data_IF_054038455275
#
_entry.id   IF_054038455275
#
_cell.length_a   1.000
_cell.length_b   1.000
_cell.length_c   1.000
_cell.angle_alpha   90.00
_cell.angle_beta   90.00
_cell.angle_gamma   90.00
#
_symmetry.space_group_name_H-M   'P 1'
#
loop_
_entity.id
_entity.type
_entity.pdbx_description
1 polymer ?
#
# COMPACT_ATOMS: atom_id res chain seq x y z
N UNK A 1 8.70 14.84 38.02
CA UNK A 1 7.27 15.62 38.16
C UNK A 1 6.49 14.63 37.55
N UNK A 2 5.34 14.47 39.07
CA UNK A 2 4.19 13.31 38.72
C UNK A 2 3.55 13.79 37.23
N UNK A 3 4.34 13.22 36.41
CA UNK A 3 3.27 13.40 35.07
C UNK A 3 1.41 13.15 34.79
N UNK A 4 1.45 12.23 35.91
CA UNK A 4 0.00 11.09 35.98
C UNK A 4 -0.37 11.95 36.38
N UNK A 5 -0.33 13.45 37.52
CA UNK A 5 -1.47 14.24 38.04
C UNK A 5 -1.76 15.03 36.63
N UNK A 6 -0.70 15.28 35.94
CA UNK A 6 -1.27 16.37 35.16
C UNK A 6 -2.21 15.96 33.94
N UNK A 7 -1.48 14.80 33.58
CA UNK A 7 -2.51 13.85 32.62
C UNK A 7 -3.80 13.74 32.77
N UNK A 8 -3.87 13.86 34.05
CA UNK A 8 -5.48 13.75 34.84
C UNK A 8 -6.02 14.73 34.94
N UNK A 9 -5.14 15.88 34.93
CA UNK A 9 -5.94 17.14 34.84
C UNK A 9 -6.43 17.55 33.54
N UNK A 10 -5.14 17.47 32.60
CA UNK A 10 -5.54 17.95 31.31
C UNK A 10 -7.16 17.17 30.70
N UNK A 11 -7.30 15.48 31.00
CA UNK A 11 -8.14 15.16 30.66
C UNK A 11 -9.35 15.23 30.85
N UNK A 12 -9.51 15.64 32.32
CA UNK A 12 -10.74 16.08 32.57
C UNK A 12 -11.14 17.72 32.25
N UNK A 13 -9.77 18.09 32.40
CA UNK A 13 -10.47 19.69 31.59
C UNK A 13 -11.04 19.26 30.13
N UNK A 14 -10.49 18.53 29.07
CA UNK A 14 -11.19 18.67 27.80
C UNK A 14 -12.66 17.61 28.22
N UNK A 15 -12.94 16.63 28.82
CA UNK A 15 -13.80 15.81 29.39
C UNK A 15 -14.81 16.95 29.41
N UNK A 16 -15.11 17.90 30.56
CA UNK A 16 -15.68 18.59 30.96
C UNK A 16 -16.36 19.91 29.81
N UNK A 17 -15.08 19.48 28.91
CA UNK A 17 -15.77 20.47 27.25
C UNK A 17 -16.45 19.59 26.28
N UNK A 18 -16.53 18.21 26.51
CA UNK A 18 -16.27 17.72 25.43
C UNK A 18 -15.29 17.72 24.46
N UNK A 19 -14.24 17.90 24.29
CA UNK A 19 -12.95 18.13 23.63
C UNK A 19 -12.60 17.13 23.29
N UNK A 20 -12.91 15.83 23.82
CA UNK A 20 -12.29 14.26 22.96
C UNK A 20 -12.66 14.32 21.41
N UNK A 21 -13.78 14.64 21.12
CA UNK A 21 -14.04 14.50 19.87
C UNK A 21 -13.37 15.34 18.55
N UNK A 22 -12.36 16.64 19.69
CA UNK A 22 -11.03 16.89 18.62
C UNK A 22 -9.63 16.56 18.53
N UNK A 23 -9.63 15.53 19.77
CA UNK A 23 -8.22 14.93 20.27
C UNK A 23 -7.89 14.03 19.47
N UNK A 24 -8.09 14.47 18.37
CA UNK A 24 -7.53 12.66 17.20
C UNK A 24 -6.20 13.10 17.29
N UNK A 25 -4.94 11.75 16.79
CA UNK A 25 -3.73 11.73 17.12
C UNK A 25 -2.93 12.79 16.27
N UNK A 26 -3.80 13.10 15.19
CA UNK A 26 -3.64 14.38 13.55
C UNK A 26 -3.77 15.03 14.20
N UNK A 27 -4.63 15.69 14.49
CA UNK A 27 -5.17 17.43 15.19
C UNK A 27 -4.15 17.44 16.42
N UNK A 28 -4.08 17.06 17.12
CA UNK A 28 -2.75 16.87 18.63
C UNK A 28 -1.43 17.23 18.21
N UNK A 29 -0.82 16.43 17.27
CA UNK A 29 0.13 16.44 16.72
C UNK A 29 0.43 17.78 16.08
N UNK A 30 -0.87 18.10 15.50
CA UNK A 30 -1.04 19.51 14.21
C UNK A 30 -0.99 20.87 15.92
N UNK A 31 -1.80 20.66 16.49
CA UNK A 31 -1.71 21.88 18.12
C UNK A 31 -0.46 21.66 18.58
N UNK A 32 0.42 20.73 18.65
CA UNK A 32 1.41 20.75 19.57
C UNK A 32 2.52 21.42 19.03
N UNK A 33 2.87 21.59 17.32
CA UNK A 33 3.66 21.76 16.24
C UNK A 33 3.46 23.18 16.02
N UNK A 34 1.81 23.87 16.63
CA UNK A 34 1.86 25.34 16.70
C UNK A 34 2.56 25.76 17.95
N UNK A 35 2.25 25.27 18.65
CA UNK A 35 2.81 25.34 20.65
C UNK A 35 4.23 25.59 20.37
N UNK A 36 5.15 24.98 19.75
CA UNK A 36 6.12 24.61 19.28
C UNK A 36 6.70 26.15 18.44
N UNK A 37 5.75 26.53 17.93
CA UNK A 37 6.31 27.48 17.09
C UNK A 37 5.91 29.06 17.82
N UNK A 38 4.82 28.63 18.05
CA UNK A 38 4.73 29.88 19.35
C UNK A 38 5.80 30.09 20.46
N UNK A 39 6.33 29.23 20.70
CA UNK A 39 7.74 28.98 21.62
C UNK A 39 8.98 29.57 20.52
N UNK A 40 9.36 29.20 19.54
CA UNK A 40 10.24 29.41 18.75
C UNK A 40 10.06 31.53 18.26
N UNK A 41 9.09 31.68 18.25
CA UNK A 41 8.87 33.33 17.97
C UNK A 41 9.40 34.09 18.71
N UNK A 42 9.10 33.62 20.06
CA UNK A 42 10.04 34.30 21.20
C UNK A 42 11.38 34.20 20.80
N UNK A 43 12.13 33.38 20.14
CA UNK A 43 13.69 33.54 20.12
C UNK A 43 14.05 33.42 18.78
N UNK A 44 13.31 34.25 17.84
CA UNK A 44 13.65 33.64 16.29
C UNK A 44 14.27 35.04 15.93
N UNK A 45 14.38 36.11 16.45
CA UNK A 45 14.97 37.65 16.58
C UNK A 45 16.38 37.66 17.54
N UNK A 46 16.51 37.11 18.77
CA UNK A 46 17.40 37.46 19.98
C UNK A 46 18.77 36.80 19.43
N UNK A 47 20.11 37.69 19.84
CA UNK A 47 21.28 37.18 19.49
C UNK A 47 21.34 36.08 20.73
N UNK A 48 22.13 35.46 20.53
CA UNK A 48 22.67 34.11 21.51
C UNK A 48 23.00 35.07 22.97
N UNK A 49 23.34 36.19 23.02
CA UNK A 49 23.74 36.76 24.95
C UNK A 49 22.22 37.29 25.09
N UNK A 50 21.36 37.48 24.31
CA UNK A 50 20.00 38.07 24.48
C UNK A 50 18.84 36.52 24.87
N UNK A 51 18.91 35.51 23.80
CA UNK A 51 18.53 34.35 24.09
C UNK A 51 18.77 33.62 25.66
N UNK A 52 19.94 33.83 26.11
CA UNK A 52 20.19 33.52 27.26
C UNK A 52 20.14 34.12 28.69
N UNK A 53 20.08 35.67 28.25
CA UNK A 53 18.89 36.41 29.06
C UNK A 53 17.26 36.58 29.05
N UNK A 54 16.76 35.87 28.26
CA UNK A 54 15.15 36.26 27.90
C UNK A 54 14.63 36.04 29.82
N UNK A 55 14.95 35.08 30.34
CA UNK A 55 14.33 34.15 30.93
C UNK A 55 14.24 35.92 32.43
N UNK A 56 15.11 36.83 32.56
CA UNK A 56 15.85 37.78 33.08
C UNK A 56 14.58 39.22 33.07
N UNK A 57 14.57 39.30 31.44
CA UNK A 57 13.58 40.04 30.57
C UNK A 57 12.13 39.81 30.74
N UNK A 58 11.32 41.04 30.29
CA UNK A 58 9.89 41.38 30.28
C UNK A 58 8.90 39.60 29.53
N UNK A 59 9.75 39.10 28.46
CA UNK A 59 9.35 37.86 28.05
C UNK A 59 9.33 36.31 28.90
N UNK A 60 9.51 36.47 29.75
CA UNK A 60 10.11 35.40 30.81
C UNK A 60 8.72 34.64 30.82
N UNK A 61 7.02 35.59 30.88
CA UNK A 61 5.86 34.80 31.13
C UNK A 61 5.22 34.24 30.06
N UNK A 62 5.71 34.74 28.64
CA UNK A 62 5.30 33.97 27.29
C UNK A 62 6.32 32.88 26.99
N UNK A 63 7.77 32.71 27.88
CA UNK A 63 8.19 31.43 27.76
C UNK A 63 7.37 30.45 27.95
N UNK A 64 7.34 30.61 29.83
CA UNK A 64 6.80 29.67 30.54
C UNK A 64 5.72 28.96 30.35
N UNK A 65 4.71 30.24 29.57
CA UNK A 65 3.58 29.91 29.17
C UNK A 65 3.42 28.71 27.58
N UNK A 66 4.20 29.20 26.91
CA UNK A 66 4.50 28.16 25.39
C UNK A 66 5.33 27.01 26.27
N UNK A 67 6.06 26.36 26.98
CA UNK A 67 6.84 25.82 27.43
C UNK A 67 5.39 24.66 27.55
N UNK A 68 4.91 25.60 28.87
CA UNK A 68 3.60 24.77 29.41
C UNK A 68 2.46 24.16 28.42
N UNK A 69 2.38 24.74 27.36
CA UNK A 69 1.39 24.32 25.74
C UNK A 69 2.13 23.28 24.96
N UNK A 70 2.88 23.57 24.90
CA UNK A 70 3.94 22.17 24.40
C UNK A 70 3.92 21.13 25.09
N UNK A 71 4.16 21.25 26.63
CA UNK A 71 3.76 19.98 27.31
C UNK A 71 2.17 19.71 27.41
N UNK A 72 1.90 20.08 27.20
CA UNK A 72 -0.06 19.72 27.70
C UNK A 72 -0.23 19.21 26.19
N UNK A 73 -0.01 19.65 25.35
CA UNK A 73 -0.27 18.45 24.32
C UNK A 73 0.24 17.64 24.34
N UNK A 74 1.81 17.77 24.24
CA UNK A 74 2.77 16.32 24.37
C UNK A 74 2.17 15.47 25.44
N UNK A 75 1.41 15.60 26.68
CA UNK A 75 0.92 14.47 27.31
C UNK A 75 -0.09 14.22 27.25
N UNK A 76 -1.10 14.89 26.45
CA UNK A 76 -2.21 14.61 25.96
C UNK A 76 -2.52 13.48 24.54
N UNK A 77 -1.31 13.78 23.54
CA UNK A 77 -1.57 12.91 22.82
C UNK A 77 -0.66 11.40 22.60
N UNK A 78 0.06 11.83 24.42
CA UNK A 78 0.62 10.60 24.55
C UNK A 78 -0.06 9.60 25.10
N UNK A 79 -1.23 10.56 26.31
CA UNK A 79 -2.53 9.57 26.38
C UNK A 79 -3.20 9.25 25.60
N UNK A 80 -3.68 9.73 24.54
CA UNK A 80 -4.81 9.20 23.49
C UNK A 80 -3.79 8.36 22.79
N UNK A 81 -2.95 8.31 22.51
CA UNK A 81 -2.00 6.91 22.12
C UNK A 81 -1.39 5.63 22.97
N UNK A 82 -1.93 5.65 24.11
CA UNK A 82 -1.42 4.60 24.76
C UNK A 82 0.04 4.51 25.46
N UNK A 83 0.71 5.73 24.96
CA UNK A 83 2.08 5.92 25.15
C UNK A 83 2.52 6.40 27.11
N UNK A 84 3.69 4.44 27.32
CA UNK A 84 4.63 5.26 28.49
C UNK A 84 5.29 5.69 28.39
N UNK A 85 5.41 6.94 28.33
CA UNK A 85 6.22 8.11 28.44
C UNK A 85 7.72 7.83 29.34
N UNK A 86 8.06 7.30 30.67
CA UNK A 86 8.89 7.10 31.17
C UNK A 86 9.67 5.71 30.68
N UNK A 87 8.91 4.57 29.99
CA UNK A 87 9.18 3.60 29.25
C UNK A 87 10.19 3.70 28.10
N UNK A 88 9.04 4.84 27.26
CA UNK A 88 9.64 5.45 25.93
C UNK A 88 11.31 6.39 26.39
N UNK A 89 11.54 7.26 27.49
CA UNK A 89 12.59 8.17 27.97
C UNK A 89 13.53 7.31 28.10
N UNK A 90 13.60 6.26 28.73
CA UNK A 90 14.36 5.45 29.38
C UNK A 90 15.02 4.82 28.12
N UNK A 91 14.16 4.37 27.39
CA UNK A 91 15.01 3.68 26.35
C UNK A 91 15.36 4.04 24.98
N UNK A 92 14.59 5.97 25.11
CA UNK A 92 15.78 6.74 24.15
C UNK A 92 17.00 7.23 25.04
N UNK A 93 16.91 7.02 26.32
CA UNK A 93 18.09 7.51 26.88
C UNK A 93 19.12 6.83 26.65
N UNK A 94 19.12 5.24 26.67
CA UNK A 94 19.81 4.02 26.76
C UNK A 94 20.45 4.00 25.39
N UNK A 95 19.41 4.66 23.99
CA UNK A 95 20.23 4.12 23.02
C UNK A 95 20.53 5.42 22.06
N UNK A 96 20.92 7.12 23.08
CA UNK A 96 21.52 8.28 22.91
C UNK A 96 22.65 7.81 23.33
N UNK A 97 23.00 7.48 24.64
CA UNK A 97 24.10 7.06 25.78
C UNK A 97 25.13 6.02 24.75
N UNK A 98 24.29 4.89 24.00
CA UNK A 98 24.86 4.16 23.18
C UNK A 98 25.71 4.79 22.07
N UNK A 99 24.91 5.78 21.30
CA UNK A 99 24.81 6.50 20.18
C UNK A 99 25.89 7.22 20.20
N UNK A 100 26.50 7.89 21.34
CA UNK A 100 27.07 9.13 21.33
C UNK A 100 27.94 8.87 22.78
N UNK A 101 28.55 8.03 22.51
CA UNK A 101 30.27 7.41 23.75
C UNK A 101 30.75 8.75 24.03
N UNK A 102 30.41 8.83 25.53
CA UNK A 102 31.93 9.85 26.51
C UNK A 102 32.61 10.34 25.52
N UNK A 103 33.52 9.06 25.51
CA UNK A 103 34.65 8.68 24.63
C UNK A 103 34.82 9.38 23.21
N UNK A 104 33.95 9.44 22.64
CA UNK A 104 34.11 9.99 21.42
C UNK A 104 33.20 11.20 20.82
N UNK A 105 32.21 11.80 21.46
CA UNK A 105 31.50 12.55 21.57
C UNK A 105 31.19 13.38 22.03
N UNK A 106 32.33 13.80 22.91
CA UNK A 106 32.06 14.82 24.32
C UNK A 106 33.02 16.07 24.09
N UNK A 107 31.88 17.42 23.76
CA UNK A 107 32.34 18.49 23.16
C UNK A 107 32.00 18.76 21.70
N UNK A 108 31.31 17.87 21.13
CA UNK A 108 31.11 17.78 19.82
C UNK A 108 29.78 17.68 19.53
N UNK A 109 29.15 18.42 18.61
CA UNK A 109 27.68 18.36 18.30
C UNK A 109 27.84 17.80 16.89
N UNK A 110 28.29 17.12 16.33
CA UNK A 110 28.65 15.91 15.26
C UNK A 110 27.95 15.24 15.49
N UNK A 111 26.75 15.09 14.51
CA UNK A 111 25.65 13.91 14.49
C UNK A 111 26.71 12.58 14.30
N UNK A 112 26.23 11.90 14.83
CA UNK A 112 26.93 10.58 15.21
C UNK A 112 25.74 9.46 13.94
N UNK A 113 26.46 8.50 13.15
CA UNK A 113 25.47 7.60 12.45
C UNK A 113 24.39 7.07 13.50
N UNK A 114 23.39 6.76 13.09
CA UNK A 114 22.41 6.20 13.83
C UNK A 114 22.79 5.13 14.11
N UNK A 115 22.99 4.57 15.16
CA UNK A 115 23.33 3.11 15.88
C UNK A 115 22.21 2.53 15.71
N UNK A 116 22.76 1.56 14.74
CA UNK A 116 21.72 0.03 14.51
C UNK A 116 20.85 -0.17 15.58
N UNK A 117 19.46 0.10 15.81
CA UNK A 117 18.91 -0.37 17.11
C UNK A 117 19.19 -2.05 17.21
N UNK A 118 19.85 -2.64 18.54
CA UNK A 118 19.84 -3.90 18.80
C UNK A 118 18.14 -4.47 19.01
N UNK A 119 17.07 -4.09 18.35
CA UNK A 119 15.86 -4.83 18.39
C UNK A 119 16.20 -5.73 17.24
N UNK A 120 15.04 -6.43 16.40
CA UNK A 120 15.11 -7.32 15.60
C UNK A 120 14.97 -5.97 14.24
N UNK A 121 16.08 -6.50 13.37
CA UNK A 121 16.55 -4.84 12.26
C UNK A 121 15.51 -4.72 11.85
N UNK A 122 14.44 -3.39 12.00
CA UNK A 122 13.95 -3.07 10.94
C UNK A 122 14.20 -3.06 9.67
N UNK A 123 13.48 -3.83 8.47
CA UNK A 123 14.19 -4.28 7.20
C UNK A 123 14.52 -3.28 6.77
N UNK A 124 15.86 -3.27 6.45
CA UNK A 124 16.05 -2.33 5.50
C UNK A 124 15.30 -1.65 4.24
N UNK A 125 14.38 -0.18 4.18
CA UNK A 125 13.82 -0.24 3.48
C UNK A 125 14.30 -0.28 1.96
N UNK A 126 13.63 -1.34 1.35
CA UNK A 126 13.82 -2.44 0.44
C UNK A 126 13.87 -1.22 -0.85
N UNK A 127 15.10 -1.23 -1.72
CA UNK A 127 15.56 -0.29 -2.91
C UNK A 127 14.12 -0.62 -3.33
N UNK A 128 13.93 0.63 -3.80
CA UNK A 128 12.52 0.38 -5.25
C UNK A 128 12.56 -0.40 -6.33
N UNK A 129 11.67 -0.69 -6.49
CA UNK A 129 11.54 -1.73 -7.65
C UNK A 129 12.36 -0.85 -8.75
N UNK A 130 13.01 -1.45 -9.54
CA UNK A 130 13.82 -0.66 -11.09
C UNK A 130 12.57 -0.91 -11.79
N UNK A 131 12.46 0.19 -12.51
CA UNK A 131 11.37 0.81 -13.27
C UNK A 131 11.92 1.41 -14.52
N UNK A 132 12.33 0.71 -15.66
CA UNK A 132 12.90 1.10 -16.82
C UNK A 132 12.35 1.92 -17.92
N UNK A 133 10.66 1.38 -17.57
CA UNK A 133 9.37 2.26 -18.40
C UNK A 133 8.63 2.40 -18.09
N UNK A 134 7.56 2.98 -18.06
CA UNK A 134 6.07 3.17 -17.86
C UNK A 134 5.23 1.30 -17.66
N UNK A 135 4.82 1.43 -16.52
CA UNK A 135 3.88 0.54 -16.67
C UNK A 135 2.73 0.70 -15.84
N UNK A 136 2.13 -0.39 -16.03
CA UNK A 136 0.26 -0.07 -15.27
C UNK A 136 0.07 -1.26 -15.05
N UNK A 137 -0.08 -1.29 -13.48
CA UNK A 137 -0.95 -2.27 -13.05
C UNK A 137 -2.73 -1.83 -12.73
N UNK A 138 -3.50 -3.01 -12.91
CA UNK A 138 -5.05 -2.62 -12.88
C UNK A 138 -5.69 -3.82 -12.28
N UNK A 139 -6.88 -3.32 -11.26
CA UNK A 139 -8.03 -4.03 -10.71
C UNK A 139 -9.30 -3.56 -11.13
N UNK A 140 -10.00 -4.59 -10.88
CA UNK A 140 -11.40 -4.21 -11.33
C UNK A 140 -12.05 -3.77 -10.09
N UNK A 141 -12.84 -2.46 -9.97
CA UNK A 141 -13.19 -1.60 -9.40
C UNK A 141 -14.84 -1.34 -9.26
N UNK A 142 -15.34 -0.68 -8.22
CA UNK A 142 -16.95 -0.61 -8.57
C UNK A 142 -17.46 0.35 -9.72
N UNK A 143 -15.78 1.85 -9.92
CA UNK A 143 -16.03 2.82 -10.78
C UNK A 143 -15.67 2.12 -12.34
N UNK A 144 -15.60 0.99 -12.40
CA UNK A 144 -14.75 0.38 -13.63
C UNK A 144 -13.77 -0.62 -13.26
N UNK A 145 -12.53 0.60 -13.63
CA UNK A 145 -10.83 -0.02 -13.53
C UNK A 145 -10.00 0.43 -12.52
N UNK A 146 -9.53 0.36 -11.72
CA UNK A 146 -8.04 1.31 -11.09
C UNK A 146 -7.01 0.78 -11.19
N UNK A 147 -6.21 2.00 -11.43
CA UNK A 147 -4.62 1.44 -11.91
C UNK A 147 -3.91 2.20 -11.38
N UNK A 148 -2.62 1.23 -10.88
CA UNK A 148 -1.48 1.88 -10.23
C UNK A 148 0.00 2.22 -11.44
N UNK A 149 -0.02 3.37 -11.91
CA UNK A 149 1.13 3.51 -12.65
C UNK A 149 2.07 3.50 -11.93
N UNK A 150 3.09 2.87 -12.32
CA UNK A 150 4.85 3.02 -11.79
C UNK A 150 5.28 3.79 -13.11
N UNK A 151 6.24 4.37 -12.36
CA UNK A 151 7.03 5.15 -13.76
C UNK A 151 8.74 5.36 -12.92
N UNK A 152 9.42 5.44 -14.36
CA UNK A 152 11.05 5.94 -13.67
C UNK A 152 11.18 6.77 -12.73
N UNK A 153 11.45 6.68 -11.54
CA UNK A 153 12.37 7.79 -10.33
C UNK A 153 10.61 8.13 -10.02
N UNK A 154 10.00 8.06 -10.30
CA UNK A 154 8.55 8.40 -9.73
C UNK A 154 8.10 7.63 -7.83
N UNK A 155 8.26 9.04 -6.97
CA UNK A 155 8.94 8.07 -5.66
C UNK A 155 7.76 7.28 -5.13
N UNK A 156 6.10 7.31 -5.23
CA UNK A 156 5.13 6.08 -5.39
C UNK A 156 4.32 5.97 -6.72
N UNK A 157 3.52 4.88 -6.70
CA UNK A 157 2.83 4.82 -7.68
C UNK A 157 1.69 5.73 -7.21
N UNK A 158 0.99 6.56 -8.86
CA UNK A 158 0.07 7.19 -9.13
C UNK A 158 -1.19 6.47 -9.76
N UNK A 159 -2.36 6.87 -9.01
CA UNK A 159 -3.63 5.88 -9.14
C UNK A 159 -4.11 6.92 -10.15
N UNK A 160 -4.78 6.06 -11.36
CA UNK A 160 -6.12 6.27 -11.80
C UNK A 160 -7.37 5.24 -12.03
N UNK A 161 -8.19 5.67 -12.72
CA UNK A 161 -9.53 5.36 -12.68
C UNK A 161 -9.89 5.40 -13.56
N UNK A 162 -10.72 4.54 -14.52
CA UNK A 162 -11.93 4.68 -15.71
C UNK A 162 -12.77 3.77 -15.71
N UNK A 163 -13.87 3.94 -16.65
CA UNK A 163 -15.00 3.21 -16.51
C UNK A 163 -14.77 1.69 -17.40
N UNK A 164 -13.86 1.66 -18.69
CA UNK A 164 -13.36 0.78 -19.20
C UNK A 164 -11.82 0.68 -19.28
N UNK A 165 -11.60 -0.37 -19.54
CA UNK A 165 -10.51 -1.08 -19.78
C UNK A 165 -9.11 -0.28 -21.03
N UNK A 166 -10.13 -0.34 -21.92
CA UNK A 166 -9.91 0.77 -22.91
C UNK A 166 -9.36 2.28 -22.91
N UNK A 167 -10.45 2.94 -21.87
CA UNK A 167 -10.31 4.38 -21.43
C UNK A 167 -9.14 4.38 -20.48
N UNK A 168 -9.23 3.30 -19.52
CA UNK A 168 -7.78 3.59 -18.75
C UNK A 168 -6.37 3.71 -19.01
N UNK A 169 -6.16 2.73 -20.46
CA UNK A 169 -4.97 2.28 -20.96
C UNK A 169 -5.30 3.53 -21.73
N UNK A 170 -5.66 4.54 -22.78
CA UNK A 170 -5.67 5.01 -23.65
C UNK A 170 -5.28 6.83 -22.72
N UNK A 171 -5.49 6.86 -21.54
CA UNK A 171 -5.74 8.30 -20.63
C UNK A 171 -3.97 8.27 -20.05
N UNK A 172 -3.98 6.97 -19.83
CA UNK A 172 -2.47 6.88 -19.16
C UNK A 172 -1.35 6.76 -20.18
N UNK A 173 -1.68 6.57 -21.72
CA UNK A 173 -0.75 6.47 -23.06
C UNK A 173 -0.70 7.99 -23.20
N UNK A 174 -2.06 9.01 -23.33
CA UNK A 174 -1.72 10.06 -23.72
C UNK A 174 -0.18 11.00 -23.05
N UNK A 175 -0.06 10.64 -21.61
CA UNK A 175 0.96 11.45 -20.64
C UNK A 175 2.20 10.46 -20.75
N UNK A 176 1.97 9.20 -20.97
CA UNK A 176 3.24 8.25 -20.79
C UNK A 176 3.34 7.59 -21.98
N UNK A 177 4.45 6.53 -21.93
CA UNK A 177 4.66 5.28 -22.97
C UNK A 177 4.81 4.56 -22.12
N UNK A 178 3.71 3.85 -21.94
CA UNK A 178 3.57 2.75 -21.25
C UNK A 178 3.75 1.57 -22.01
N UNK A 179 4.90 0.49 -21.61
CA UNK A 179 5.09 -0.62 -22.10
C UNK A 179 4.44 -1.94 -22.19
N UNK A 180 3.87 -2.19 -20.73
CA UNK A 180 3.13 -3.27 -20.22
C UNK A 180 2.21 -2.82 -19.26
N UNK A 181 1.06 -3.51 -19.22
CA UNK A 181 -0.12 -3.51 -18.12
C UNK A 181 -0.71 -5.12 -18.05
N UNK A 182 -0.08 -5.01 -16.87
CA UNK A 182 -1.20 -6.48 -15.96
C UNK A 182 -1.99 -5.97 -15.62
N UNK A 183 -3.05 -6.87 -15.36
CA UNK A 183 -4.45 -7.25 -15.56
C UNK A 183 -4.70 -8.35 -14.51
N UNK A 184 -5.43 -7.72 -13.47
CA UNK A 184 -6.06 -8.82 -12.19
C UNK A 184 -7.42 -9.80 -12.93
N UNK A 185 -7.21 -10.12 -14.14
CA UNK A 185 -8.39 -10.79 -14.95
C UNK A 185 -8.01 -12.16 -15.46
N UNK A 186 -8.37 -13.34 -15.97
CA UNK A 186 -8.59 -14.18 -16.75
C UNK A 186 -7.60 -13.59 -18.17
N UNK A 187 -6.63 -13.94 -18.94
CA UNK A 187 -6.76 -14.27 -20.06
C UNK A 187 -6.13 -15.10 -20.97
N UNK A 188 -6.88 -15.33 -22.29
CA UNK A 188 -6.87 -16.70 -22.71
C UNK A 188 -8.13 -17.35 -22.24
N UNK A 189 -9.16 -17.67 -23.18
CA UNK A 189 -10.27 -18.63 -22.09
C UNK A 189 -10.30 -20.11 -23.23
N UNK A 190 -10.48 -21.32 -22.21
CA UNK A 190 -10.39 -22.10 -22.58
C UNK A 190 -11.39 -22.71 -23.42
N UNK A 191 -11.32 -23.57 -24.12
CA UNK A 191 -12.51 -23.91 -25.34
C UNK A 191 -13.23 -24.82 -24.29
N UNK A 192 -12.61 -25.80 -23.96
CA UNK A 192 -13.20 -27.25 -23.17
C UNK A 192 -12.38 -28.31 -22.35
N UNK A 193 -11.40 -26.97 -22.20
CA UNK A 193 -10.59 -27.62 -20.84
C UNK A 193 -10.56 -26.85 -19.43
N UNK A 194 -9.71 -27.64 -18.38
CA UNK A 194 -9.38 -26.24 -17.45
C UNK A 194 -8.09 -25.81 -17.33
N UNK A 195 -7.84 -24.54 -17.59
CA UNK A 195 -7.01 -23.29 -17.39
C UNK A 195 -5.71 -24.72 -16.38
N UNK A 196 -4.32 -24.67 -17.05
CA UNK A 196 -3.39 -25.01 -16.56
C UNK A 196 -2.89 -24.09 -15.53
N UNK A 197 -2.86 -23.06 -16.28
CA UNK A 197 -2.16 -21.13 -15.07
C UNK A 197 -3.67 -21.31 -13.82
N UNK A 198 -4.49 -21.80 -14.00
CA UNK A 198 -5.51 -21.58 -12.68
C UNK A 198 -5.15 -22.71 -11.60
N UNK A 199 -4.47 -23.69 -12.20
CA UNK A 199 -4.04 -25.20 -11.33
C UNK A 199 -3.38 -25.11 -11.11
N UNK A 200 -2.15 -24.41 -11.45
CA UNK A 200 -0.30 -24.21 -11.23
C UNK A 200 -0.95 -23.08 -9.76
N UNK A 201 -1.04 -21.45 -10.66
CA UNK A 201 -1.39 -20.84 -9.41
C UNK A 201 -1.68 -20.77 -8.21
N UNK A 202 -2.93 -21.94 -8.09
CA UNK A 202 -3.38 -22.17 -6.47
C UNK A 202 -2.45 -23.08 -6.21
N UNK A 203 -1.47 -23.79 -7.08
CA UNK A 203 -0.68 -24.42 -5.89
C UNK A 203 0.60 -23.86 -5.91
N UNK A 204 1.28 -22.46 -6.81
CA UNK A 204 2.03 -21.41 -6.08
C UNK A 204 1.59 -21.17 -4.48
N UNK A 205 0.16 -20.90 -4.13
CA UNK A 205 -0.47 -20.62 -2.60
C UNK A 205 -1.03 -21.22 -1.85
N UNK A 206 -0.22 -21.95 -1.54
CA UNK A 206 -1.08 -22.92 -0.30
C UNK A 206 -1.65 -22.16 0.74
N UNK A 207 -2.66 -22.64 1.01
CA UNK A 207 -3.73 -22.01 2.20
C UNK A 207 -4.93 -20.52 1.13
N UNK A 208 -4.05 -20.23 0.29
CA UNK A 208 -4.91 -19.20 -0.48
C UNK A 208 -5.31 -19.68 -1.43
N UNK A 209 -5.42 -21.24 -2.08
CA UNK A 209 -5.87 -21.28 -3.43
C UNK A 209 -7.51 -21.15 -3.86
N UNK A 210 -8.45 -20.76 -2.70
CA UNK A 210 -9.66 -20.37 -3.16
C UNK A 210 -9.83 -18.94 -3.38
N UNK A 211 -8.44 -18.03 -3.47
CA UNK A 211 -8.51 -16.22 -3.86
C UNK A 211 -8.17 -16.82 -5.41
N UNK A 212 -8.31 -18.04 -5.94
CA UNK A 212 -8.06 -18.09 -7.77
C UNK A 212 -9.36 -18.98 -7.93
N UNK A 213 -10.32 -17.87 -8.65
CA UNK A 213 -11.15 -18.30 -8.77
C UNK A 213 -10.87 -19.49 -10.59
N UNK A 214 -11.99 -20.48 -10.80
CA UNK A 214 -11.94 -21.13 -12.09
C UNK A 214 -12.26 -20.30 -13.51
N UNK A 215 -11.12 -19.93 -14.31
CA UNK A 215 -11.53 -19.56 -15.79
C UNK A 215 -12.70 -20.87 -16.29
N UNK A 216 -14.35 -19.84 -16.57
CA UNK A 216 -14.97 -20.71 -17.23
C UNK A 216 -14.61 -21.02 -18.41
N UNK A 217 -15.07 -22.00 -19.68
CA UNK A 217 -15.15 -22.16 -21.02
C UNK A 217 -15.23 -20.54 -21.21
N UNK A 218 -14.65 -20.68 -23.00
CA UNK A 218 -15.54 -19.42 -23.83
C UNK A 218 -16.92 -19.53 -24.35
N UNK A 219 -17.36 -20.71 -24.13
CA UNK A 219 -18.63 -20.71 -24.03
C UNK A 219 -19.35 -20.24 -23.30
N UNK A 220 -19.35 -20.30 -22.05
CA UNK A 220 -19.81 -20.16 -20.81
C UNK A 220 -19.68 -19.05 -20.35
N UNK A 221 -18.78 -18.25 -20.78
CA UNK A 221 -18.85 -16.95 -20.99
C UNK A 221 -19.43 -15.84 -21.99
N UNK A 222 -19.67 -16.47 -23.13
CA UNK A 222 -21.21 -16.33 -23.67
C UNK A 222 -22.15 -16.16 -23.48
N UNK A 223 -22.63 -17.22 -22.52
CA UNK A 223 -24.35 -17.27 -22.19
C UNK A 223 -24.34 -15.96 -21.67
N UNK A 224 -26.15 -16.73 -21.81
CA UNK A 224 -26.70 -15.04 -21.46
C UNK A 224 -27.32 -15.05 -20.10
N UNK A 225 -26.60 -16.44 -19.21
CA UNK A 225 -27.37 -16.46 -17.59
C UNK A 225 -26.28 -17.37 -17.05
N UNK A 226 -26.57 -17.36 -16.09
CA UNK A 226 -25.48 -17.95 -15.08
C UNK A 226 -26.13 -19.95 -15.17
N UNK A 227 -27.65 -19.95 -15.34
CA UNK A 227 -27.95 -21.41 -15.87
C UNK A 227 -27.30 -22.10 -16.66
N UNK A 228 -27.77 -21.32 -17.89
CA UNK A 228 -26.89 -21.22 -18.83
C UNK A 228 -25.47 -21.95 -18.95
N UNK A 229 -24.67 -20.93 -18.57
CA UNK A 229 -23.17 -20.90 -18.58
C UNK A 229 -23.05 -22.17 -17.67
N UNK A 230 -23.84 -22.28 -16.61
CA UNK A 230 -22.99 -23.48 -15.84
C UNK A 230 -23.70 -25.00 -16.59
N UNK A 231 -24.73 -25.12 -17.55
CA UNK A 231 -24.97 -26.06 -18.37
C UNK A 231 -23.97 -26.30 -19.09
N UNK A 232 -23.56 -25.13 -19.90
CA UNK A 232 -22.36 -25.58 -20.97
C UNK A 232 -20.94 -25.91 -20.22
N UNK A 233 -20.88 -25.57 -19.29
CA UNK A 233 -19.50 -25.44 -18.63
C UNK A 233 -19.25 -26.86 -18.27
N UNK A 234 -20.34 -27.59 -17.27
CA UNK A 234 -20.63 -28.65 -16.84
C UNK A 234 -20.20 -29.74 -17.98
N UNK A 235 -20.86 -29.73 -19.46
CA UNK A 235 -20.78 -30.30 -20.19
C UNK A 235 -19.50 -30.70 -20.97
N UNK A 236 -18.43 -29.31 -21.05
CA UNK A 236 -17.47 -28.96 -21.37
C UNK A 236 -16.34 -29.71 -20.44
N UNK A 237 -16.41 -29.56 -19.52
CA UNK A 237 -15.12 -29.46 -18.44
C UNK A 237 -15.45 -30.20 -17.81
N UNK A 238 -16.72 -30.80 -16.92
CA UNK A 238 -17.13 -31.12 -15.74
C UNK A 238 -17.42 -30.33 -14.59
N UNK A 239 -16.90 -29.04 -14.76
CA UNK A 239 -17.12 -27.82 -13.78
C UNK A 239 -18.28 -27.03 -13.87
N UNK A 240 -18.87 -26.93 -12.30
CA UNK A 240 -20.08 -25.97 -12.21
C UNK A 240 -19.39 -24.47 -12.07
N UNK A 241 -20.78 -23.61 -12.39
CA UNK A 241 -19.94 -22.05 -12.87
C UNK A 241 -20.30 -21.86 -10.76
N UNK A 242 -20.03 -21.65 -10.35
CA UNK A 242 -19.63 -20.38 -9.36
C UNK A 242 -20.33 -18.72 -9.44
N UNK A 243 -21.12 -18.35 -8.30
CA UNK A 243 -21.51 -17.03 -8.17
C UNK A 243 -20.18 -16.21 -8.71
N UNK A 244 -19.00 -16.19 -7.90
CA UNK A 244 -18.29 -15.04 -7.83
C UNK A 244 -17.64 -15.44 -9.42
N UNK A 245 -17.22 -16.50 -10.07
CA UNK A 245 -16.76 -16.77 -11.17
C UNK A 245 -17.94 -15.83 -12.32
N UNK A 246 -19.22 -15.86 -12.43
CA UNK A 246 -19.69 -15.37 -13.31
C UNK A 246 -19.77 -13.99 -12.88
N UNK A 247 -19.66 -13.68 -11.73
CA UNK A 247 -20.36 -12.06 -11.65
C UNK A 247 -18.87 -11.00 -12.34
N UNK A 248 -17.75 -11.84 -12.38
CA UNK A 248 -16.66 -11.16 -13.08
C UNK A 248 -17.11 -11.15 -14.34
N UNK A 249 -17.95 -12.21 -15.37
CA UNK A 249 -17.70 -12.15 -16.86
C UNK A 249 -18.03 -10.89 -17.29
N UNK A 250 -18.81 -9.63 -17.09
CA UNK A 250 -18.44 -8.92 -18.31
C UNK A 250 -17.35 -8.30 -18.35
N UNK A 251 -16.40 -7.65 -16.65
CA UNK A 251 -14.76 -7.68 -17.30
C UNK A 251 -13.92 -8.43 -17.63
N UNK A 252 -14.51 -9.33 -17.86
CA UNK A 252 -13.38 -11.07 -18.68
C UNK A 252 -13.88 -10.76 -19.81
N UNK A 253 -14.72 -10.63 -20.31
CA UNK A 253 -15.25 -10.44 -21.94
C UNK A 253 -15.12 -9.31 -22.45
N UNK A 254 -15.24 -7.77 -21.31
CA UNK A 254 -14.63 -6.66 -21.97
C UNK A 254 -13.43 -6.69 -22.64
N UNK A 255 -12.37 -7.46 -21.41
CA UNK A 255 -10.94 -7.84 -21.87
C UNK A 255 -10.60 -8.44 -22.92
N UNK A 256 -11.14 -9.73 -23.13
CA UNK A 256 -10.87 -10.27 -24.27
C UNK A 256 -11.18 -9.51 -25.07
N UNK A 257 -12.24 -8.69 -25.59
CA UNK A 257 -12.70 -8.12 -26.64
C UNK A 257 -11.75 -6.84 -26.54
N UNK A 258 -11.16 -6.60 -25.81
CA UNK A 258 -10.33 -5.28 -25.96
C UNK A 258 -9.05 -6.38 -26.43
N UNK A 259 -8.56 -6.92 -25.45
CA UNK A 259 -7.72 -7.96 -26.63
C UNK A 259 -7.06 -8.20 -28.26
N UNK A 260 -8.59 -8.70 -28.47
CA UNK A 260 -8.69 -8.88 -29.61
C UNK A 260 -8.73 -7.77 -30.63
N UNK A 261 -8.44 -6.10 -30.17
CA UNK A 261 -8.30 -5.50 -30.78
C UNK A 261 -6.72 -5.13 -30.74
N UNK A 262 -5.73 -5.58 -30.59
CA UNK A 262 -4.44 -6.29 -30.75
C UNK A 262 -3.95 -4.30 -30.16
N UNK A 263 -3.80 -4.41 -28.67
CA UNK A 263 -3.38 -3.10 -28.05
C UNK A 263 -1.94 -3.02 -28.50
N UNK A 264 -1.04 -2.17 -28.77
CA UNK A 264 0.32 -2.09 -29.33
C UNK A 264 0.98 -1.93 -27.57
N UNK A 265 0.47 -2.33 -26.65
CA UNK A 265 1.23 -2.80 -25.26
C UNK A 265 1.28 -4.10 -25.10
N UNK A 266 2.38 -4.80 -24.33
CA UNK A 266 2.11 -5.72 -23.28
C UNK A 266 1.06 -6.25 -22.55
N UNK A 267 0.50 -7.02 -22.44
CA UNK A 267 -0.52 -7.24 -21.59
C UNK A 267 -0.70 -8.50 -21.16
N UNK A 268 -0.85 -8.53 -19.72
CA UNK A 268 -0.33 -9.62 -18.87
C UNK A 268 -1.22 -10.10 -18.15
N UNK A 269 -1.15 -10.98 -17.45
CA UNK A 269 -2.31 -11.59 -16.76
C UNK A 269 -1.86 -11.70 -15.20
N UNK A 270 -2.01 -10.97 -14.41
CA UNK A 270 -1.29 -11.17 -13.26
C UNK A 270 -2.30 -11.38 -11.50
N UNK A 271 -2.06 -12.12 -11.24
CA UNK A 271 -2.86 -12.28 -9.70
C UNK A 271 -2.02 -11.73 -8.65
N UNK A 272 -3.21 -11.05 -7.94
CA UNK A 272 -2.34 -10.25 -6.89
C UNK A 272 -1.70 -11.50 -5.75
N UNK A 273 -2.69 -11.81 -5.30
CA UNK A 273 -1.97 -13.22 -4.48
C UNK A 273 -0.84 -13.56 -4.49
N UNK A 274 -0.63 -14.26 -5.75
CA UNK A 274 0.30 -14.44 -6.23
C UNK A 274 1.42 -13.71 -6.38
N UNK A 275 1.68 -12.65 -6.95
CA UNK A 275 2.63 -11.27 -6.66
C UNK A 275 2.49 -11.42 -5.07
N UNK A 276 1.92 -10.85 -4.03
CA UNK A 276 1.97 -10.92 -3.01
C UNK A 276 3.01 -11.69 -2.08
N UNK A 277 2.70 -13.28 -2.49
CA UNK A 277 3.33 -14.55 -1.94
C UNK A 277 4.86 -14.17 -2.97
N UNK A 278 5.25 -14.00 -3.74
CA UNK A 278 6.46 -13.76 -4.56
C UNK A 278 7.22 -12.66 -3.70
N UNK A 279 6.53 -11.55 -3.50
CA UNK A 279 7.31 -10.47 -2.64
C UNK A 279 7.16 -11.22 -0.81
N UNK A 280 6.50 -11.55 -0.48
CA UNK A 280 6.58 -12.15 1.33
C UNK A 280 7.55 -13.06 1.92
N UNK A 281 7.46 -13.86 0.13
CA UNK A 281 8.30 -15.72 0.55
C UNK A 281 7.48 -16.42 0.28
N UNK A 282 6.24 -16.25 1.33
CA UNK A 282 5.01 -16.95 1.57
C UNK A 282 3.69 -16.52 1.16
N UNK A 283 2.63 -17.18 1.29
CA UNK A 283 1.30 -16.50 1.09
C UNK A 283 0.51 -15.74 2.54
N UNK A 284 -0.35 -14.46 1.90
CA UNK A 284 -0.65 -13.84 3.06
C UNK A 284 -1.70 -14.61 3.17
N UNK A 285 -2.05 -15.11 4.64
CA UNK A 285 -3.10 -15.90 4.89
C UNK A 285 -4.27 -14.84 5.77
N UNK A 286 -3.79 -13.92 6.30
CA UNK A 286 -4.79 -12.80 6.47
C UNK A 286 -5.76 -12.18 5.54
N UNK A 287 -6.91 -12.06 5.57
CA UNK A 287 -7.85 -11.76 4.98
C UNK A 287 -7.84 -9.74 4.18
N UNK A 288 -7.77 -9.99 3.14
CA UNK A 288 -7.82 -8.74 2.13
C UNK A 288 -8.95 -7.72 3.26
N UNK A 289 -9.79 -7.75 3.56
CA UNK A 289 -10.97 -7.05 4.42
C UNK A 289 -10.52 -6.84 5.90
N UNK A 290 -9.43 -7.36 6.85
CA UNK A 290 -9.32 -7.36 8.07
C UNK A 290 -8.26 -6.25 8.14
N UNK A 291 -7.53 -5.42 8.78
CA UNK A 291 -6.98 -4.42 8.75
C UNK A 291 -5.13 -5.11 9.12
N UNK A 292 -5.21 -6.10 9.80
CA UNK A 292 -3.78 -7.48 9.74
C UNK A 292 -3.56 -7.79 7.95
N UNK A 293 -4.60 -8.25 7.50
CA UNK A 293 -4.40 -8.43 6.38
C UNK A 293 -3.83 -7.54 4.76
N UNK A 294 -4.55 -6.29 5.21
CA UNK A 294 -4.05 -4.82 5.03
C UNK A 294 -2.93 -4.36 5.00
N UNK A 295 -2.22 -4.38 6.19
CA UNK A 295 -0.77 -3.99 6.71
C UNK A 295 0.19 -5.38 6.04
N UNK A 296 -0.24 -6.87 6.21
CA UNK A 296 0.84 -7.01 5.78
C UNK A 296 1.13 -7.32 4.05
N UNK A 297 -0.39 -7.09 3.56
CA UNK A 297 0.04 -6.75 1.45
C UNK A 297 0.76 -5.64 1.69
N UNK A 298 0.39 -4.36 1.98
CA UNK A 298 0.88 -2.87 2.45
C UNK A 298 2.93 -3.38 3.09
N UNK A 299 3.12 -4.24 3.65
CA UNK A 299 3.96 -4.46 4.13
C UNK A 299 5.29 -5.05 2.85
N UNK A 300 4.43 -6.11 1.73
CA UNK A 300 5.06 -7.20 0.99
C UNK A 300 5.29 -6.49 0.03
N UNK A 301 4.00 -5.07 -0.57
CA UNK A 301 4.64 -3.77 -1.57
C UNK A 301 6.04 -3.18 -0.96
N UNK A 302 6.18 -3.03 0.02
CA UNK A 302 6.92 -2.18 0.34
C UNK A 302 8.59 -3.02 0.51
N UNK A 303 8.44 -4.52 1.01
CA UNK A 303 9.15 -5.50 0.65
C UNK A 303 10.09 -5.59 -0.83
N UNK A 304 8.57 -5.56 -1.86
CA UNK A 304 9.00 -5.88 -3.66
C UNK A 304 9.58 -4.18 -3.53
N UNK A 305 9.46 -3.08 -2.87
CA UNK A 305 10.22 -2.02 -3.27
C UNK A 305 9.21 -0.86 -4.06
N UNK A 306 7.94 -1.09 -3.97
CA UNK A 306 6.81 -0.43 -4.00
C UNK A 306 6.38 0.30 -2.95
N UNK A 307 6.26 1.86 -3.04
CA UNK A 307 5.96 2.65 -1.85
C UNK A 307 4.90 2.55 -1.91
N UNK A 308 4.31 2.69 -0.34
CA UNK A 308 2.82 3.57 -0.27
C UNK A 308 1.90 4.32 -1.56
N UNK A 309 1.01 4.04 -2.41
CA UNK A 309 0.34 4.77 -2.94
C UNK A 309 0.19 6.23 -2.18
N UNK A 310 -0.30 7.38 -3.37
CA UNK A 310 -0.23 8.70 -2.73
C UNK A 310 -2.15 8.41 -1.86
N UNK A 311 -2.84 7.76 -2.60
CA UNK A 311 -4.59 7.78 -2.12
C UNK A 311 -4.95 6.46 -2.54
N UNK A 312 -5.21 5.80 -1.07
CA UNK A 312 -6.17 4.51 -0.57
C UNK A 312 -7.41 4.13 -1.30
N UNK A 313 -7.88 5.20 -1.30
CA UNK A 313 -9.25 5.17 -1.41
C UNK A 313 -10.42 6.35 -1.84
N UNK A 314 -11.25 6.36 -3.06
CA UNK A 314 -11.58 7.33 -3.61
C UNK A 314 -13.13 7.11 -3.97
N UNK A 315 -14.35 7.78 -4.69
CA UNK A 315 -14.95 7.54 -5.62
C UNK A 315 -14.91 6.02 -5.96
N UNK A 316 -15.66 5.53 -6.15
CA UNK A 316 -15.61 3.85 -6.75
C UNK A 316 -14.72 3.41 -6.40
N UNK A 317 -13.67 3.13 -5.68
CA UNK A 317 -12.96 2.16 -5.63
C UNK A 317 -12.58 2.22 -3.99
N UNK A 318 -11.61 0.93 -3.92
CA UNK A 318 -11.64 0.84 -2.31
C UNK A 318 -9.98 0.54 -1.95
N UNK A 319 -8.97 0.52 -0.99
CA UNK A 319 -7.84 0.32 -0.40
C UNK A 319 -7.31 -1.09 -0.92
N UNK A 320 -8.55 -2.04 -0.91
CA UNK A 320 -8.29 -3.17 -1.66
C UNK A 320 -7.60 -3.85 -3.01
N UNK A 321 -8.37 -2.32 -3.77
CA UNK A 321 -8.64 -2.49 -5.07
C UNK A 321 -7.35 -1.90 -5.66
N UNK A 322 -6.83 -0.62 -5.60
CA UNK A 322 -5.45 -0.28 -4.76
C UNK A 322 -4.26 -0.76 -4.92
N UNK A 323 -4.48 -1.42 -3.68
CA UNK A 323 -3.11 -2.21 -3.16
C UNK A 323 -3.37 -3.52 -4.06
N UNK A 324 -4.01 -4.20 -4.83
CA UNK A 324 -4.19 -5.61 -5.45
C UNK A 324 -3.24 -4.49 -7.12
N UNK A 325 -4.21 -3.83 -7.57
CA UNK A 325 -3.53 -2.87 -9.10
C UNK A 325 -2.19 -2.58 -8.27
N UNK A 326 -1.70 -2.44 -7.38
CA UNK A 326 0.06 -2.53 -7.02
C UNK A 326 0.66 -3.50 -7.52
N UNK A 327 0.18 -4.19 -6.64
CA UNK A 327 1.13 -5.62 -6.62
C UNK A 327 1.00 -6.41 -8.12
N UNK A 328 -0.37 -5.98 -9.05
CA UNK A 328 -0.09 -6.13 -10.51
C UNK A 328 1.12 -5.06 -11.02
N UNK A 329 1.10 -4.24 -10.66
CA UNK A 329 2.19 -3.44 -11.35
C UNK A 329 3.47 -3.56 -10.99
N UNK A 330 3.74 -4.53 -9.97
CA UNK A 330 4.81 -4.68 -9.63
C UNK A 330 5.19 -5.99 -10.45
N UNK A 331 4.54 -6.97 -10.76
CA UNK A 331 4.73 -7.76 -11.72
C UNK A 331 5.15 -7.27 -13.22
N UNK A 332 3.94 -6.80 -13.52
CA UNK A 332 4.13 -5.71 -14.72
C UNK A 332 5.81 -4.94 -14.62
N UNK A 333 5.97 -4.34 -13.95
CA UNK A 333 7.94 -4.13 -13.94
C UNK A 333 8.62 -5.08 -14.31
N UNK A 334 8.71 -6.42 -13.20
CA UNK A 334 9.41 -7.11 -13.64
C UNK A 334 9.64 -7.59 -14.35
N UNK A 335 8.40 -8.02 -15.44
CA UNK A 335 8.44 -8.69 -16.70
C UNK A 335 9.17 -7.91 -17.41
N UNK A 336 9.28 -6.27 -17.59
CA UNK A 336 10.02 -5.44 -18.09
C UNK A 336 11.52 -5.48 -18.07
N UNK A 337 11.65 -6.37 -16.96
CA UNK A 337 13.24 -6.34 -16.88
C UNK A 337 13.50 -7.83 -16.92
N UNK A 338 12.67 -8.91 -17.22
CA UNK A 338 12.89 -10.29 -17.66
C UNK A 338 12.76 -11.02 -16.76
N UNK A 339 12.44 -10.73 -15.30
CA UNK A 339 12.31 -11.45 -14.06
C UNK A 339 10.76 -12.04 -13.38
N UNK A 340 9.82 -11.62 -14.57
CA UNK A 340 8.89 -12.44 -14.51
C UNK A 340 8.77 -13.79 -14.30
N UNK A 341 7.94 -14.77 -13.78
CA UNK A 341 7.95 -16.07 -14.52
C UNK A 341 6.15 -16.36 -14.69
N UNK A 342 6.02 -16.83 -15.75
CA UNK A 342 4.55 -17.23 -16.19
C UNK A 342 4.53 -18.66 -15.21
N UNK A 343 2.99 -19.38 -15.14
CA UNK A 343 2.37 -20.03 -15.23
C UNK A 343 1.58 -20.23 -15.97
N UNK A 344 1.62 -21.60 -16.77
CA UNK A 344 2.38 -22.48 -17.18
C UNK A 344 3.75 -21.84 -17.78
N UNK A 345 4.82 -22.25 -17.69
CA UNK A 345 6.15 -21.65 -18.40
C UNK A 345 6.41 -22.52 -19.20
N UNK A 346 6.06 -22.64 -20.54
CA UNK A 346 5.90 -21.27 -21.38
C UNK A 346 4.48 -21.26 -20.75
N UNK A 347 3.59 -20.00 -21.73
CA UNK A 347 2.07 -19.94 -21.51
C UNK A 347 1.42 -21.20 -22.56
N UNK A 348 0.32 -21.90 -22.03
CA UNK A 348 -0.55 -22.71 -22.72
C UNK A 348 -1.06 -21.49 -24.26
N UNK A 349 -1.55 -21.89 -25.20
CA UNK A 349 -2.57 -21.00 -26.34
C UNK A 349 -3.75 -22.32 -26.42
N UNK A 350 -5.07 -21.21 -26.54
CA UNK A 350 -5.79 -22.13 -27.11
C UNK A 350 -6.65 -22.00 -28.36
N UNK A 351 -7.77 -21.69 -29.16
CA UNK A 351 -8.16 -21.56 -30.24
C UNK A 351 -8.03 -20.11 -30.77
N UNK A 352 -8.27 -18.86 -29.34
CA UNK A 352 -8.14 -17.63 -29.77
C UNK A 352 -6.56 -17.45 -29.94
N UNK A 353 -5.81 -18.33 -30.08
CA UNK A 353 -4.63 -17.80 -30.11
C UNK A 353 -3.57 -16.68 -29.13
N UNK A 354 -4.68 -16.66 -28.00
CA UNK A 354 -3.93 -15.37 -27.15
C UNK A 354 -3.11 -16.53 -26.20
N UNK A 355 -1.80 -16.09 -25.74
CA UNK A 355 -1.07 -16.59 -24.25
C UNK A 355 -1.62 -16.97 -22.83
N UNK A 356 -1.80 -17.67 -22.47
CA UNK A 356 -2.48 -17.62 -21.45
C UNK A 356 -1.88 -18.21 -20.21
N UNK A 357 -1.12 -17.46 -19.36
CA UNK A 357 -0.35 -17.07 -17.85
C UNK A 357 -0.92 -16.68 -17.25
N UNK A 358 -0.46 -17.01 -15.89
CA UNK A 358 -0.74 -15.92 -14.68
C UNK A 358 0.93 -15.61 -14.80
N UNK A 359 1.60 -14.23 -14.32
CA UNK A 359 2.55 -13.87 -14.00
C UNK A 359 3.05 -13.61 -12.38
N UNK A 360 3.96 -13.96 -12.20
CA UNK A 360 4.61 -13.35 -10.85
C UNK A 360 6.02 -13.18 -10.97
#
# INVERSE_FOLDING_TARGET
MDTDVWRQRIRDFADEREWGQFHDPKNLAMALSVEVAELVEIFQWLTPEESRAVMQGDRRQDVADEVADVMTYLLRLADVLDLDLDAALASKAERNAARYPVATSRGSSAKAPRLAAGGPARPARPAPIEVIAPVLGVDGCKAGWVGAVLEPGAPRPRVVVAPTIAELVSMVRESLGIVAVGIDIPIGLPDNTIRRSDVLARTAIPGKASSIFSTLTRAAYAADSRLAADAVNRDLVGQGVGAQAFALRDKIVEVDAWLRTRPTVTVLEVHPEVSFAAMAGAPILASKKTEEGRTERLAALAAGGIPRPSVLSGQGYAADDVIDACAVAWTAARHTLGMARSLPDPPERFSDGIAAAIWA
#
